data_IF_946644463229
#
_entry.id   IF_946644463229
#
_cell.length_a   1.000
_cell.length_b   1.000
_cell.length_c   1.000
_cell.angle_alpha   90.00
_cell.angle_beta   90.00
_cell.angle_gamma   90.00
#
_symmetry.space_group_name_H-M   'P 1'
#
loop_
_entity.id
_entity.type
_entity.pdbx_description
1 polymer ?
#
# COMPACT_ATOMS: atom_id res chain seq x y z
N UNK A 1 -22.21 19.94 -1.42
CA UNK A 1 -21.69 20.95 -0.26
C UNK A 1 -21.13 21.82 -0.91
N UNK A 2 -21.48 23.34 -0.50
CA UNK A 2 -21.40 24.29 -0.98
C UNK A 2 -19.83 24.97 -1.19
N UNK A 3 -19.43 25.23 -1.59
CA UNK A 3 -17.90 25.75 -1.43
C UNK A 3 -18.08 27.68 -0.88
N UNK A 4 -19.23 27.90 -1.33
CA UNK A 4 -19.43 29.32 -0.51
C UNK A 4 -20.16 29.51 1.07
N UNK A 5 -19.94 27.72 1.53
CA UNK A 5 -20.28 28.59 3.04
C UNK A 5 -18.68 28.83 3.74
N UNK A 6 -19.73 29.85 4.42
CA UNK A 6 -18.36 30.50 5.27
C UNK A 6 -17.53 29.61 6.26
N UNK A 7 -18.44 28.68 6.55
CA UNK A 7 -18.22 27.34 7.95
C UNK A 7 -17.66 26.01 7.50
N UNK A 8 -17.18 26.01 5.98
CA UNK A 8 -16.81 25.12 5.57
C UNK A 8 -15.19 25.06 5.22
N UNK A 9 -14.73 24.05 5.50
CA UNK A 9 -13.30 23.96 5.59
C UNK A 9 -12.60 22.87 4.69
N UNK A 10 -12.40 23.29 3.48
CA UNK A 10 -11.82 22.50 2.45
C UNK A 10 -10.65 22.65 2.51
N UNK A 11 -10.07 21.12 2.61
CA UNK A 11 -8.13 20.87 2.77
C UNK A 11 -7.98 20.35 1.26
N UNK A 12 -7.25 21.31 0.57
CA UNK A 12 -6.63 20.58 -0.39
C UNK A 12 -5.68 19.35 -0.33
N UNK A 13 -5.67 18.01 -0.26
CA UNK A 13 -4.35 16.74 -0.17
C UNK A 13 -3.98 17.21 -1.24
N UNK A 14 -4.51 17.09 -2.61
CA UNK A 14 -3.15 17.38 -3.11
C UNK A 14 -2.05 18.37 -3.23
N UNK A 15 -2.27 20.03 -3.02
CA UNK A 15 -1.35 20.36 -3.01
C UNK A 15 -0.60 20.72 -1.87
N UNK A 16 -1.40 20.09 -0.48
CA UNK A 16 -0.70 20.11 0.62
C UNK A 16 0.04 18.64 0.81
N UNK A 17 0.17 17.56 0.33
CA UNK A 17 0.62 16.31 1.06
C UNK A 17 1.17 15.86 -0.18
N UNK A 18 0.42 15.31 -1.41
CA UNK A 18 0.69 14.55 -2.93
C UNK A 18 1.85 14.56 -3.35
N UNK A 19 2.07 15.99 -3.45
CA UNK A 19 3.35 15.98 -4.72
C UNK A 19 4.93 16.05 -4.16
N UNK A 20 4.75 16.62 -2.56
CA UNK A 20 5.81 16.51 -1.40
C UNK A 20 6.05 14.92 -1.19
N UNK A 21 4.99 14.04 -0.87
CA UNK A 21 5.47 12.52 -1.05
C UNK A 21 5.68 12.05 -2.41
N UNK A 22 5.23 12.06 -3.38
CA UNK A 22 5.85 11.75 -4.94
C UNK A 22 7.73 12.23 -4.91
N UNK A 23 7.66 13.13 -4.57
CA UNK A 23 9.22 13.78 -4.71
C UNK A 23 10.08 13.04 -3.65
N UNK A 24 9.33 12.85 -2.10
CA UNK A 24 10.34 11.72 -1.49
C UNK A 24 10.32 10.72 -1.76
N UNK A 25 9.80 9.69 -1.64
CA UNK A 25 8.96 8.66 -2.57
C UNK A 25 10.26 8.04 -3.48
N UNK A 26 9.90 8.99 -4.80
CA UNK A 26 11.14 9.10 -6.26
C UNK A 26 12.57 9.27 -5.57
N UNK A 27 12.68 9.34 -4.53
CA UNK A 27 14.39 9.57 -4.15
C UNK A 27 14.84 8.17 -3.23
N UNK A 28 13.83 8.03 -2.88
CA UNK A 28 13.90 6.76 -1.54
C UNK A 28 14.67 5.59 -2.48
N UNK A 29 15.17 4.68 -1.91
CA UNK A 29 16.02 3.74 -2.54
C UNK A 29 15.05 2.12 -2.66
N UNK A 30 14.60 1.43 -3.88
CA UNK A 30 14.30 0.51 -3.49
C UNK A 30 14.76 -0.92 -3.22
N UNK A 31 14.39 -1.68 -2.36
CA UNK A 31 14.82 -2.35 -1.66
C UNK A 31 14.13 -3.47 -2.02
N UNK A 32 14.57 -4.90 -1.75
CA UNK A 32 14.10 -6.45 -1.95
C UNK A 32 13.13 -6.86 -0.76
N UNK A 33 11.75 -7.09 -1.31
CA UNK A 33 10.92 -7.56 -0.56
C UNK A 33 11.55 -9.11 0.54
N UNK A 34 12.50 -8.96 1.51
CA UNK A 34 13.43 -9.52 2.21
C UNK A 34 12.74 -9.88 3.83
N UNK A 35 12.74 -10.81 4.23
CA UNK A 35 12.82 -11.02 5.77
C UNK A 35 13.33 -9.88 6.63
N UNK A 36 12.58 -9.10 7.31
CA UNK A 36 12.83 -7.95 8.39
C UNK A 36 13.37 -6.60 7.37
N UNK A 37 12.56 -6.37 6.51
CA UNK A 37 12.70 -5.37 5.41
C UNK A 37 12.06 -4.12 6.46
N UNK A 38 12.13 -2.97 6.21
CA UNK A 38 11.53 -1.76 7.07
C UNK A 38 11.86 -1.59 8.46
N UNK A 39 11.13 -0.64 8.95
CA UNK A 39 11.71 -0.05 9.89
C UNK A 39 10.77 0.07 11.16
N UNK A 40 10.69 -0.41 12.53
CA UNK A 40 9.68 -0.52 13.35
C UNK A 40 9.00 0.78 13.47
N UNK A 41 8.67 1.61 12.41
CA UNK A 41 7.92 3.04 12.43
C UNK A 41 6.44 2.70 12.22
N UNK A 42 5.86 3.83 12.19
CA UNK A 42 4.70 4.43 10.95
C UNK A 42 5.26 4.81 9.67
N UNK A 43 4.46 4.71 9.06
CA UNK A 43 4.80 5.03 7.48
C UNK A 43 4.00 4.76 6.31
N UNK A 44 3.91 5.40 5.36
CA UNK A 44 3.66 4.54 4.10
C UNK A 44 4.85 3.81 2.96
N UNK A 45 4.17 2.73 2.63
CA UNK A 45 5.47 1.89 1.64
C UNK A 45 4.61 1.78 0.25
N UNK A 46 5.27 1.62 -0.89
CA UNK A 46 4.84 1.26 -2.42
C UNK A 46 5.87 0.10 -2.38
N UNK A 47 4.73 -1.40 -3.00
CA UNK A 47 5.59 -2.30 -3.22
C UNK A 47 5.51 -2.34 -5.12
N UNK A 48 6.74 -2.74 -5.56
CA UNK A 48 7.05 -2.71 -7.13
C UNK A 48 6.80 -4.39 -7.37
N UNK A 49 6.36 -4.77 -8.74
CA UNK A 49 6.80 -6.12 -9.36
C UNK A 49 7.17 -5.53 -10.66
N UNK A 50 8.34 -6.40 -11.27
CA UNK A 50 8.64 -5.74 -12.11
C UNK A 50 8.92 -5.04 -12.39
N UNK A 51 9.86 -3.64 -11.72
CA UNK A 51 9.91 -2.43 -11.98
C UNK A 51 8.69 -1.40 -11.92
N UNK A 52 7.24 -2.23 -11.59
CA UNK A 52 6.19 -1.33 -11.68
C UNK A 52 5.55 -1.26 -10.51
N UNK A 53 5.04 -0.01 -10.61
CA UNK A 53 4.06 0.01 -8.76
C UNK A 53 3.12 -0.51 -8.89
N UNK A 54 2.54 -1.42 -8.19
CA UNK A 54 1.45 -2.19 -8.25
C UNK A 54 0.79 -2.28 -6.97
N UNK A 55 1.08 -1.68 -5.37
CA UNK A 55 0.41 -1.56 -4.22
C UNK A 55 1.37 -0.30 -3.66
N UNK A 56 0.18 0.47 -3.17
CA UNK A 56 0.85 1.50 -1.79
C UNK A 56 -0.07 0.90 -1.02
N UNK A 57 0.24 1.01 0.30
CA UNK A 57 -0.16 0.56 1.69
C UNK A 57 0.48 1.61 3.03
N UNK A 58 -0.16 1.01 3.91
CA UNK A 58 0.37 2.58 5.73
C UNK A 58 0.47 1.12 6.35
N UNK A 59 0.66 1.70 7.13
CA UNK A 59 1.09 0.93 8.39
C UNK A 59 1.02 2.54 10.08
N UNK A 60 0.20 2.01 10.78
CA UNK A 60 0.32 2.80 11.64
C UNK A 60 0.08 2.04 13.08
N UNK A 61 0.60 2.81 13.92
CA UNK A 61 0.93 2.15 15.30
C UNK A 61 -0.17 2.51 16.16
N UNK A 62 -1.14 3.74 16.08
CA UNK A 62 -1.77 4.20 16.85
C UNK A 62 -3.27 4.35 16.64
N UNK A 63 -3.53 4.58 15.02
CA UNK A 63 -5.12 4.82 14.55
C UNK A 63 -5.88 3.87 14.35
N UNK A 64 -5.38 2.43 14.13
CA UNK A 64 -6.31 1.08 13.75
C UNK A 64 -6.12 0.22 15.22
N UNK A 65 -7.04 -0.51 15.20
CA UNK A 65 -7.27 -1.94 15.64
C UNK A 65 -6.06 -2.78 15.36
N UNK A 66 -5.73 -2.81 14.84
CA UNK A 66 -4.94 -3.70 14.14
C UNK A 66 -3.27 -2.78 13.99
N UNK A 67 -2.48 -2.18 15.09
CA UNK A 67 -1.44 -2.05 15.17
C UNK A 67 -0.36 -2.61 14.25
N UNK A 68 0.33 -1.54 13.61
CA UNK A 68 1.39 -2.68 12.74
C UNK A 68 2.56 -1.44 12.67
N UNK A 69 3.75 -1.82 12.50
CA UNK A 69 5.11 -1.38 12.04
C UNK A 69 4.82 -1.47 10.32
N UNK A 70 5.83 -0.85 9.73
CA UNK A 70 5.88 -0.53 8.48
C UNK A 70 6.77 -2.22 8.06
N UNK A 71 7.93 -2.78 9.16
CA UNK A 71 8.58 -3.74 9.25
C UNK A 71 7.32 -5.18 9.29
N UNK A 72 6.16 -4.83 10.14
CA UNK A 72 5.57 -5.74 10.13
C UNK A 72 4.23 -6.13 8.87
N UNK A 73 3.93 -4.55 8.51
CA UNK A 73 2.97 -4.87 7.46
C UNK A 73 3.99 -5.53 6.13
N UNK A 74 4.79 -5.13 6.08
CA UNK A 74 6.46 -5.87 5.17
C UNK A 74 6.21 -7.23 5.17
N UNK A 75 6.39 -7.57 6.17
CA UNK A 75 6.65 -9.30 6.69
C UNK A 75 5.24 -10.17 6.09
N UNK A 76 4.43 -9.23 6.77
CA UNK A 76 2.74 -10.06 6.20
C UNK A 76 2.44 -9.73 4.57
N UNK A 77 2.88 -8.51 4.08
CA UNK A 77 2.91 -9.17 2.88
C UNK A 77 3.91 -10.40 1.77
N UNK A 78 5.21 -10.28 2.69
CA UNK A 78 5.88 -11.54 1.92
C UNK A 78 5.49 -12.61 2.59
N UNK A 79 5.23 -12.99 2.93
CA UNK A 79 4.72 -14.04 4.16
C UNK A 79 3.32 -14.57 3.11
N UNK A 80 2.49 -14.01 2.59
CA UNK A 80 0.98 -13.96 1.88
C UNK A 80 1.71 -14.27 0.45
N UNK A 81 2.64 -13.27 0.05
CA UNK A 81 3.11 -13.56 -1.22
C UNK A 81 3.65 -15.07 -1.60
N UNK A 82 4.89 -15.46 -0.81
CA UNK A 82 5.42 -16.68 -1.17
C UNK A 82 5.05 -17.79 -1.37
N UNK A 83 3.50 -18.02 -1.29
CA UNK A 83 2.82 -19.15 -1.44
C UNK A 83 2.87 -19.04 -2.80
N UNK A 84 2.08 -18.05 -3.11
CA UNK A 84 1.56 -17.51 -4.64
C UNK A 84 2.12 -17.36 -5.45
N UNK A 85 3.54 -16.95 -5.34
CA UNK A 85 4.50 -16.34 -6.39
C UNK A 85 5.87 -16.84 -7.01
N UNK A 86 6.30 -17.69 -5.55
CA UNK A 86 7.27 -18.61 -5.64
C UNK A 86 8.57 -18.29 -5.42
N UNK A 87 9.34 -18.89 -7.00
CA UNK A 87 10.78 -18.00 -7.12
C UNK A 87 10.41 -16.75 -7.47
N UNK A 88 9.52 -15.90 -7.64
CA UNK A 88 8.83 -14.77 -8.46
C UNK A 88 9.29 -13.58 -7.27
N UNK A 89 9.19 -13.84 -6.29
CA UNK A 89 9.26 -13.19 -5.30
C UNK A 89 10.58 -11.94 -5.42
N UNK A 90 11.84 -13.08 -5.59
CA UNK A 90 12.70 -11.66 -6.08
C UNK A 90 12.23 -10.84 -6.99
N UNK A 91 11.39 -10.81 -8.08
CA UNK A 91 10.74 -9.59 -8.41
C UNK A 91 10.22 -8.54 -8.17
N UNK A 92 10.07 -8.39 -6.76
CA UNK A 92 9.18 -7.36 -5.59
C UNK A 92 10.36 -6.69 -5.16
N UNK A 93 10.07 -5.54 -5.20
CA UNK A 93 10.81 -4.77 -4.55
C UNK A 93 9.88 -3.68 -3.79
N UNK A 94 10.48 -2.99 -2.56
CA UNK A 94 9.53 -2.10 -1.71
C UNK A 94 10.52 -0.74 -1.84
N UNK A 95 9.56 0.17 -1.39
CA UNK A 95 10.38 1.49 -1.02
C UNK A 95 9.34 1.91 0.31
N UNK A 96 9.45 2.99 1.20
CA UNK A 96 8.75 2.89 2.33
C UNK A 96 9.90 4.86 3.02
N UNK A 97 8.72 5.56 3.36
CA UNK A 97 8.74 6.72 4.25
C UNK A 97 8.32 6.82 5.49
N UNK A 98 8.92 7.28 6.57
CA UNK A 98 8.44 7.04 8.10
C UNK A 98 7.84 8.77 7.90
N UNK A 99 6.91 8.89 9.02
CA UNK A 99 6.27 10.38 9.17
C UNK A 99 6.91 9.97 11.07
N UNK A 100 6.83 11.48 11.17
CA UNK A 100 6.57 12.13 12.42
C UNK A 100 4.94 11.82 13.45
N UNK A 101 3.89 12.19 12.45
CA UNK A 101 2.61 11.67 12.88
C UNK A 101 1.95 11.06 12.41
N UNK A 102 1.50 9.98 12.76
CA UNK A 102 0.33 8.86 12.08
C UNK A 102 -0.95 9.55 11.09
N UNK A 103 -1.08 10.87 11.50
CA UNK A 103 -2.57 11.66 11.40
C UNK A 103 -2.20 11.92 9.60
N UNK A 104 -0.32 12.31 9.17
CA UNK A 104 -0.28 12.27 8.11
C UNK A 104 -0.16 11.12 7.13
N UNK A 105 0.09 10.30 7.84
CA UNK A 105 0.31 8.42 7.32
C UNK A 105 -1.18 8.43 6.67
N UNK A 106 -2.12 8.68 7.23
CA UNK A 106 -3.58 8.05 6.39
C UNK A 106 -3.88 9.42 5.86
N UNK A 107 -3.55 10.60 5.83
CA UNK A 107 -3.73 11.26 4.62
C UNK A 107 -3.08 11.14 3.32
N UNK A 108 -1.67 10.82 3.69
CA UNK A 108 -0.60 10.78 2.24
C UNK A 108 -1.34 9.08 1.81
N UNK A 109 -1.68 7.88 2.21
CA UNK A 109 -2.41 7.21 1.60
C UNK A 109 -3.31 7.18 0.41
N UNK A 110 -4.36 7.87 1.36
CA UNK A 110 -5.61 8.48 0.58
C UNK A 110 -5.09 9.61 -0.88
N UNK A 111 -3.99 10.08 -0.73
CA UNK A 111 -3.73 10.93 -1.83
C UNK A 111 -2.82 10.40 -3.09
N UNK A 112 -2.01 9.71 -2.15
CA UNK A 112 -1.15 8.55 -3.18
C UNK A 112 -2.12 7.88 -4.68
N UNK A 113 -3.04 6.88 -3.47
CA UNK A 113 -3.79 5.94 -3.87
C UNK A 113 -4.70 6.72 -5.08
N UNK A 114 -5.41 7.96 -4.75
CA UNK A 114 -6.25 8.12 -5.48
C UNK A 114 -5.49 9.09 -6.86
N UNK A 115 -4.24 9.48 -6.82
CA UNK A 115 -3.48 9.93 -7.92
C UNK A 115 -2.96 8.68 -9.03
N UNK A 116 -2.04 7.89 -7.56
CA UNK A 116 -1.41 6.47 -8.46
C UNK A 116 -2.35 5.48 -8.88
N UNK A 117 -3.29 5.55 -8.58
CA UNK A 117 -3.64 4.37 -8.81
C UNK A 117 -3.37 2.75 -9.11
N UNK A 118 -2.56 2.70 -8.17
CA UNK A 118 -2.12 1.19 -8.34
C UNK A 118 -2.58 -0.02 -8.53
N UNK A 119 -2.71 -1.01 -9.60
CA UNK A 119 -3.67 -1.96 -9.99
C UNK A 119 -3.97 -3.31 -8.88
N UNK A 120 -3.36 -2.94 -7.77
CA UNK A 120 -3.22 -4.13 -6.91
C UNK A 120 -4.04 -3.38 -5.52
N UNK A 121 -4.80 -1.74 -5.21
CA UNK A 121 -5.05 -1.59 -4.28
C UNK A 121 -6.41 -2.01 -4.20
N UNK A 122 -6.94 -1.96 -5.35
CA UNK A 122 -8.62 -2.42 -5.54
C UNK A 122 -8.79 -3.80 -5.66
N UNK A 123 -7.59 -5.00 -5.60
CA UNK A 123 -7.67 -6.26 -5.65
C UNK A 123 -7.91 -7.55 -4.70
N UNK A 124 -8.02 -6.57 -3.57
CA UNK A 124 -7.86 -7.21 -2.13
C UNK A 124 -6.35 -7.51 -1.86
N UNK A 125 -5.53 -7.18 -2.25
CA UNK A 125 -4.23 -7.48 -2.10
C UNK A 125 -3.79 -7.35 -0.94
N UNK A 126 -4.47 -6.21 -0.15
CA UNK A 126 -3.98 -5.81 1.09
C UNK A 126 -4.68 -6.67 2.28
N UNK A 127 -6.37 -7.15 1.65
CA UNK A 127 -6.56 -7.93 2.60
C UNK A 127 -6.11 -9.18 3.27
N UNK A 128 -6.73 -9.65 4.66
CA UNK A 128 -6.43 -10.84 5.39
C UNK A 128 -5.99 -12.43 4.40
N UNK A 129 -6.56 -12.06 2.91
CA UNK A 129 -6.61 -13.54 1.76
C UNK A 129 -6.46 -12.92 0.81
N UNK A 130 -5.23 -12.88 0.38
CA UNK A 130 -4.72 -11.80 -0.78
C UNK A 130 -5.43 -12.77 -1.92
N UNK A 131 -6.05 -11.56 -3.26
CA UNK A 131 -6.99 -12.73 -4.01
C UNK A 131 -8.09 -13.15 -3.54
N UNK A 132 -8.96 -12.90 -2.48
CA UNK A 132 -9.99 -13.29 -2.38
C UNK A 132 -11.22 -12.18 -2.74
N UNK A 133 -10.71 -10.82 -2.88
CA UNK A 133 -11.39 -9.28 -3.42
C UNK A 133 -12.47 -9.23 -2.43
N UNK A 134 -12.97 -8.05 -3.25
CA UNK A 134 -14.21 -7.78 -2.34
C UNK A 134 -15.48 -8.57 -2.26
N UNK A 135 -16.25 -8.91 -1.01
CA UNK A 135 -17.15 -9.22 -1.17
C UNK A 135 -18.43 -9.35 -1.98
N UNK A 136 -18.77 -9.95 -3.21
CA UNK A 136 -19.45 -9.36 -4.22
C UNK A 136 -19.65 -8.93 -5.14
N UNK A 137 -18.07 -8.70 -6.02
CA UNK A 137 -17.27 -8.60 -6.61
C UNK A 137 -16.95 -9.47 -8.03
N UNK A 138 -17.48 -10.17 -9.04
CA UNK A 138 -17.06 -11.34 -9.66
C UNK A 138 -16.17 -11.28 -10.30
N UNK A 139 -15.22 -9.65 -10.11
CA UNK A 139 -13.36 -9.38 -11.04
C UNK A 139 -12.49 -9.93 -10.21
N UNK A 140 -11.93 -10.59 -11.50
CA UNK A 140 -10.75 -11.21 -11.05
C UNK A 140 -10.08 -10.15 -11.14
N UNK A 141 -9.28 -10.03 -9.99
CA UNK A 141 -8.13 -9.01 -9.66
C UNK A 141 -7.26 -9.11 -10.80
N UNK A 142 -6.46 -7.72 -11.16
CA UNK A 142 -4.92 -7.81 -11.70
C UNK A 142 -3.79 -9.04 -10.94
N UNK A 143 -3.61 -9.08 -9.83
CA UNK A 143 -3.47 -10.02 -9.05
C UNK A 143 -3.38 -11.08 -9.24
N UNK A 144 -4.58 -11.47 -9.13
CA UNK A 144 -5.11 -12.88 -9.48
C UNK A 144 -5.02 -13.63 -11.14
N UNK A 145 -5.03 -12.82 -12.00
CA UNK A 145 -4.84 -13.04 -12.98
C UNK A 145 -3.29 -13.02 -13.19
N UNK A 146 -2.23 -12.42 -12.53
CA UNK A 146 -0.67 -12.66 -13.03
C UNK A 146 -0.33 -14.01 -12.65
N UNK A 147 -1.08 -14.24 -11.27
CA UNK A 147 -1.02 -15.38 -9.72
C UNK A 147 -2.42 -16.17 -9.10
N UNK A 148 -2.77 -17.08 -10.12
CA UNK A 148 -4.19 -17.57 -9.89
C UNK A 148 -4.14 -18.17 -8.78
N UNK A 149 -5.07 -18.09 -7.80
CA UNK A 149 -5.28 -18.59 -6.21
C UNK A 149 -5.06 -19.93 -6.74
N UNK A 150 -4.15 -20.85 -5.81
CA UNK A 150 -4.25 -22.40 -5.98
C UNK A 150 -6.11 -23.09 -5.89
N UNK A 151 -6.16 -23.82 -6.37
CA UNK A 151 -7.33 -24.11 -6.37
C UNK A 151 -8.10 -24.80 -5.20
N UNK A 152 -8.85 -24.32 -4.74
CA UNK A 152 -9.60 -24.77 -3.65
C UNK A 152 -9.94 -26.67 -3.90
N UNK A 153 -8.97 -27.33 -3.65
CA UNK A 153 -8.87 -28.62 -3.71
C UNK A 153 -10.65 -29.00 -2.19
#
# INVERSE_FOLDING_TARGET
MDETDPHHFIFDLDAGIRDQLIRKLSSTPRLPLKKGVGPQESGLYQIFFEGQLVYIGKATKTFTKSERTLRQRLAEHRNKLTPRVGERLKDFEVTYVTFESDWWVVAGEVALIRYLAPPWNESGFGSKTPGSGRPGTDRVSSFDELFPPPDKA
#
